data_IF_533021360310
#
_entry.id   IF_533021360310
#
_cell.length_a   1.000
_cell.length_b   1.000
_cell.length_c   1.000
_cell.angle_alpha   90.00
_cell.angle_beta   90.00
_cell.angle_gamma   90.00
#
_symmetry.space_group_name_H-M   'P 1'
#
loop_
_entity.id
_entity.type
_entity.pdbx_description
1 polymer ?
#
# COMPACT_ATOMS: atom_id res chain seq x y z
N UNK A 1 19.32 -14.18 -12.28
CA UNK A 1 18.94 -15.13 -11.16
C UNK A 1 18.35 -13.89 -9.67
N UNK A 2 17.07 -14.18 -9.73
CA UNK A 2 16.19 -13.22 -8.62
C UNK A 2 16.84 -13.43 -7.10
N UNK A 3 17.30 -12.35 -6.35
CA UNK A 3 17.83 -12.69 -5.06
C UNK A 3 16.45 -13.52 -4.60
N UNK A 4 16.31 -14.21 -3.80
CA UNK A 4 15.33 -15.25 -2.44
C UNK A 4 15.07 -13.86 -1.95
N UNK A 5 13.86 -13.29 -1.68
CA UNK A 5 13.50 -12.05 -0.69
C UNK A 5 13.90 -12.42 0.76
N UNK A 6 14.90 -12.02 1.16
CA UNK A 6 15.38 -12.52 2.70
C UNK A 6 14.38 -12.32 3.42
N UNK A 7 14.14 -13.32 4.58
CA UNK A 7 13.18 -13.47 5.38
C UNK A 7 13.36 -12.52 6.46
N UNK A 8 12.74 -11.12 6.65
CA UNK A 8 12.68 -10.35 7.45
C UNK A 8 12.25 -11.23 8.82
N UNK A 9 13.06 -11.24 9.85
CA UNK A 9 13.32 -11.74 10.95
C UNK A 9 11.93 -11.23 11.82
N UNK A 10 10.78 -11.22 12.29
CA UNK A 10 9.88 -10.47 13.04
C UNK A 10 10.29 -10.87 14.50
N UNK A 11 10.57 -10.30 15.27
CA UNK A 11 10.96 -10.56 17.03
C UNK A 11 9.35 -10.67 17.51
N UNK A 12 9.03 -12.04 18.10
CA UNK A 12 8.13 -12.72 18.48
C UNK A 12 7.40 -11.91 19.48
N UNK A 13 8.64 -10.96 19.85
CA UNK A 13 8.10 -10.36 21.31
C UNK A 13 8.41 -8.78 21.20
N UNK A 14 8.16 -8.43 19.66
CA UNK A 14 8.02 -6.91 19.54
C UNK A 14 6.66 -6.35 20.37
N UNK A 15 6.91 -5.30 21.00
CA UNK A 15 5.72 -4.23 21.29
C UNK A 15 4.59 -4.16 20.66
N UNK A 16 3.31 -4.31 21.30
CA UNK A 16 2.22 -3.45 20.72
C UNK A 16 2.00 -2.92 19.72
N UNK A 17 3.07 -1.51 20.16
CA UNK A 17 2.81 -0.19 20.01
C UNK A 17 3.99 -0.26 18.56
N UNK A 18 4.83 -0.98 18.79
CA UNK A 18 5.99 -1.38 17.64
C UNK A 18 5.29 -2.16 16.47
N UNK A 19 4.29 -2.60 16.11
CA UNK A 19 3.61 -3.47 15.48
C UNK A 19 2.49 -2.55 14.64
N UNK A 20 1.83 -1.35 16.00
CA UNK A 20 1.13 -0.28 15.45
C UNK A 20 1.61 0.41 14.29
N UNK A 21 2.94 1.04 14.77
CA UNK A 21 4.01 2.36 14.28
C UNK A 21 4.05 1.36 13.02
N UNK A 22 4.71 0.37 12.81
CA UNK A 22 5.06 -0.72 11.52
C UNK A 22 3.78 -0.37 10.43
N UNK A 23 2.70 -0.79 11.21
CA UNK A 23 1.48 -0.96 10.37
C UNK A 23 0.88 0.09 9.66
N UNK A 24 1.22 1.52 10.72
CA UNK A 24 0.99 3.11 10.11
C UNK A 24 2.01 3.57 9.27
N UNK A 25 3.37 2.98 8.99
CA UNK A 25 4.32 3.71 7.76
C UNK A 25 3.89 2.81 6.83
N UNK A 26 3.78 1.56 7.00
CA UNK A 26 3.17 0.58 5.73
C UNK A 26 2.10 1.34 4.99
N UNK A 27 1.01 1.56 5.44
CA UNK A 27 -0.07 2.18 5.55
C UNK A 27 0.18 3.94 4.84
N UNK A 28 1.12 4.95 5.15
CA UNK A 28 1.18 5.62 4.88
C UNK A 28 2.64 5.46 3.71
N UNK A 29 3.38 4.93 3.30
CA UNK A 29 3.84 4.33 2.25
C UNK A 29 3.32 4.01 0.66
N UNK A 30 2.10 3.50 1.32
CA UNK A 30 1.37 2.99 0.06
C UNK A 30 0.52 4.28 0.25
N UNK A 31 0.01 5.08 0.65
CA UNK A 31 -0.70 5.87 0.46
C UNK A 31 -0.10 6.70 -0.50
N UNK A 32 1.29 7.42 0.09
CA UNK A 32 2.17 7.86 -0.93
C UNK A 32 2.45 7.64 -2.00
N UNK A 33 2.96 6.36 -2.32
CA UNK A 33 2.86 5.89 -3.87
C UNK A 33 1.29 6.05 -4.70
N UNK A 34 -0.27 5.76 -4.23
CA UNK A 34 -1.10 5.98 -4.74
C UNK A 34 -0.93 7.33 -4.62
N UNK A 35 -1.14 8.74 -4.29
CA UNK A 35 -0.93 9.84 -4.23
C UNK A 35 -0.27 10.35 -5.63
N UNK A 36 1.05 9.58 -5.46
CA UNK A 36 2.06 9.85 -6.76
C UNK A 36 1.84 9.40 -8.19
N UNK A 37 1.12 8.54 -7.85
CA UNK A 37 0.39 7.45 -9.13
C UNK A 37 -1.02 8.31 -9.89
N UNK A 38 -1.40 9.23 -9.12
CA UNK A 38 -2.58 9.94 -9.10
C UNK A 38 -2.15 11.24 -9.94
N UNK A 39 -0.74 11.85 -8.92
CA UNK A 39 -0.17 13.43 -9.75
C UNK A 39 0.15 12.96 -10.92
N UNK A 40 0.93 11.55 -11.08
CA UNK A 40 1.37 11.21 -12.76
C UNK A 40 0.53 10.91 -13.53
N UNK A 41 -0.58 10.50 -13.38
CA UNK A 41 -1.91 10.50 -14.38
C UNK A 41 -2.32 11.69 -14.38
N UNK A 42 -2.43 12.76 -13.74
CA UNK A 42 -2.76 14.22 -14.22
C UNK A 42 -1.94 15.01 -15.10
N UNK A 43 -0.55 14.45 -14.54
CA UNK A 43 0.12 15.47 -15.45
C UNK A 43 0.41 14.76 -16.75
N UNK A 44 0.49 13.49 -16.80
CA UNK A 44 0.01 12.90 -18.35
C UNK A 44 -1.23 12.88 -19.22
N UNK A 45 -2.29 12.88 -18.57
CA UNK A 45 -3.61 13.31 -18.90
C UNK A 45 -3.38 15.15 -19.54
N UNK A 46 -2.93 16.34 -18.61
CA UNK A 46 -2.37 17.08 -19.60
C UNK A 46 -1.84 17.43 -20.60
N UNK A 47 -0.13 16.33 -20.26
CA UNK A 47 0.41 16.39 -21.30
C UNK A 47 0.15 15.82 -22.62
N UNK A 48 -0.44 14.85 -22.54
CA UNK A 48 -1.14 14.31 -23.67
C UNK A 48 -2.44 14.89 -24.64
N UNK A 49 -2.84 15.44 -23.71
CA UNK A 49 -4.68 16.02 -23.83
C UNK A 49 -5.43 15.20 -24.17
N UNK A 50 -5.37 14.38 -23.47
CA UNK A 50 -6.46 13.06 -23.40
C UNK A 50 -7.33 12.73 -22.36
N UNK A 51 -8.61 12.02 -23.26
CA UNK A 51 -9.60 12.13 -21.75
C UNK A 51 -8.88 10.89 -20.51
N UNK A 52 -9.32 11.18 -19.45
CA UNK A 52 -8.73 10.51 -18.35
C UNK A 52 -9.29 9.00 -18.33
N UNK A 53 -10.10 8.06 -19.28
CA UNK A 53 -9.93 6.95 -19.29
C UNK A 53 -9.12 6.62 -20.40
N UNK A 54 -8.56 7.71 -21.53
CA UNK A 54 -7.60 6.61 -22.43
C UNK A 54 -5.91 6.82 -22.03
N UNK A 55 -5.49 7.70 -21.07
CA UNK A 55 -3.84 8.11 -20.82
C UNK A 55 -3.51 6.75 -20.79
N UNK A 56 -4.29 5.56 -19.87
CA UNK A 56 -3.25 4.68 -20.11
C UNK A 56 -2.99 3.52 -21.49
N UNK A 57 -3.90 4.13 -22.51
CA UNK A 57 -3.55 3.21 -23.75
C UNK A 57 -1.92 3.72 -24.49
N UNK A 58 -2.29 5.18 -24.15
CA UNK A 58 -0.73 6.13 -24.57
C UNK A 58 0.78 5.82 -24.05
N UNK A 59 0.61 4.95 -23.03
CA UNK A 59 1.66 4.25 -22.64
C UNK A 59 1.76 3.25 -23.28
N UNK A 60 3.36 3.13 -23.16
CA UNK A 60 4.23 1.74 -23.78
C UNK A 60 3.93 0.51 -23.09
N UNK A 61 3.71 -0.91 -23.45
CA UNK A 61 2.65 -1.88 -22.90
C UNK A 61 3.38 -2.13 -21.96
N UNK A 62 4.51 -1.88 -21.33
CA UNK A 62 5.50 -2.59 -20.54
C UNK A 62 4.92 -1.54 -19.28
N UNK A 63 4.88 -0.46 -19.26
CA UNK A 63 4.61 0.53 -18.30
C UNK A 63 3.41 0.74 -17.77
N UNK A 64 2.24 -0.16 -18.87
CA UNK A 64 1.10 -0.19 -18.38
C UNK A 64 0.96 -1.09 -17.02
N UNK A 65 1.77 -2.26 -17.57
CA UNK A 65 1.98 -3.40 -16.96
C UNK A 65 2.03 -3.26 -15.40
N UNK A 66 3.44 -2.29 -15.42
CA UNK A 66 3.91 -2.11 -14.10
C UNK A 66 3.65 -1.21 -13.46
N UNK A 67 2.65 -0.17 -13.95
CA UNK A 67 2.01 1.01 -13.11
C UNK A 67 0.70 -0.14 -12.55
N UNK A 68 -0.02 -0.95 -13.23
CA UNK A 68 -0.81 -1.64 -12.45
C UNK A 68 -0.47 -2.56 -11.69
N UNK A 69 0.85 -3.28 -11.57
CA UNK A 69 1.59 -4.02 -10.37
C UNK A 69 1.62 -3.04 -9.20
N UNK A 70 1.89 -1.71 -9.40
CA UNK A 70 2.09 -0.37 -7.94
C UNK A 70 0.98 -0.60 -7.72
N UNK A 71 -0.26 -0.36 -8.60
CA UNK A 71 -1.26 -0.03 -7.89
C UNK A 71 -2.51 -1.00 -7.05
N UNK A 72 -1.74 -2.33 -7.81
CA UNK A 72 -2.63 -3.18 -7.16
C UNK A 72 -1.99 -3.38 -5.83
N UNK A 73 -0.49 -3.49 -5.57
CA UNK A 73 0.46 -3.73 -4.60
C UNK A 73 0.12 -2.73 -3.51
N UNK A 74 0.11 -1.16 -3.51
CA UNK A 74 0.30 -0.31 -2.68
C UNK A 74 -1.56 -0.49 -2.47
N UNK A 75 -2.58 -0.90 -3.07
CA UNK A 75 -4.04 -0.59 -2.65
C UNK A 75 -4.49 -1.92 -1.73
N UNK A 76 -3.45 -3.38 -2.07
CA UNK A 76 -3.19 -4.48 -0.89
C UNK A 76 -2.48 -3.81 0.23
N UNK A 77 -1.51 -3.17 0.37
CA UNK A 77 -0.70 -2.93 1.12
C UNK A 77 -1.23 -2.16 2.23
N UNK A 78 -2.17 -1.05 1.83
CA UNK A 78 -2.91 -0.47 2.86
C UNK A 78 -4.47 -1.09 2.85
N UNK A 79 -4.72 -1.91 2.62
CA UNK A 79 -6.31 -2.80 3.06
C UNK A 79 -5.48 -3.43 3.82
N UNK A 80 -4.44 -4.06 3.90
CA UNK A 80 -4.18 -4.99 4.85
C UNK A 80 -3.45 -4.55 6.07
N UNK A 81 -2.58 -3.28 5.76
CA UNK A 81 -2.65 -2.57 6.88
C UNK A 81 -3.85 -1.93 8.27
N UNK A 82 -4.85 -1.32 6.75
CA UNK A 82 -5.97 -1.24 8.05
C UNK A 82 -6.87 -2.13 8.89
N UNK A 83 -6.54 -3.62 7.73
CA UNK A 83 -7.13 -4.40 8.24
C UNK A 83 -6.32 -5.00 9.75
N UNK A 84 -5.13 -4.56 9.92
CA UNK A 84 -4.24 -5.27 10.77
C UNK A 84 -4.90 -4.48 11.91
N UNK A 85 -4.66 -3.10 11.72
CA UNK A 85 -4.59 -1.78 12.63
C UNK A 85 -6.05 -2.50 13.65
N UNK A 86 -7.32 -2.62 12.41
CA UNK A 86 -8.72 -2.90 13.09
C UNK A 86 -8.38 -4.14 13.96
N UNK A 87 -8.09 -5.36 13.38
CA UNK A 87 -8.24 -6.65 14.11
C UNK A 87 -7.47 -6.08 15.84
N UNK A 88 -5.99 -5.53 15.67
CA UNK A 88 -5.55 -5.32 17.03
C UNK A 88 -6.29 -4.14 18.27
N UNK A 89 -6.93 -2.81 17.35
CA UNK A 89 -7.89 -2.49 18.29
C UNK A 89 -8.99 -3.20 18.75
N UNK A 90 -10.04 -4.08 18.28
CA UNK A 90 -10.87 -4.91 18.86
C UNK A 90 -10.62 -5.98 19.52
N UNK A 91 -8.81 -6.29 19.43
CA UNK A 91 -7.99 -7.61 20.31
C UNK A 91 -8.10 -6.71 21.76
N UNK A 92 -7.43 -5.97 21.79
CA UNK A 92 -7.31 -4.54 23.19
C UNK A 92 -8.74 -4.42 24.09
N UNK A 93 -9.42 -4.07 23.12
CA UNK A 93 -11.14 -3.53 23.42
C UNK A 93 -11.92 -5.01 24.08
N UNK A 94 -11.05 -6.12 23.99
CA UNK A 94 -12.17 -7.21 24.12
C UNK A 94 -10.88 -7.77 25.37
N UNK A 95 -9.92 -8.02 25.67
CA UNK A 95 -9.10 -7.88 26.63
C UNK A 95 -9.34 -7.24 28.00
N UNK A 96 -9.74 -6.25 27.77
CA UNK A 96 -9.77 -4.80 28.97
C UNK A 96 -11.10 -4.89 29.81
N UNK A 97 -11.98 -5.82 28.61
CA UNK A 97 -13.30 -6.24 29.46
C UNK A 97 -13.42 -6.90 30.88
N UNK A 98 -14.03 -6.71 31.82
CA UNK A 98 -13.57 -7.81 33.27
C UNK A 98 -14.83 -8.63 33.17
N UNK A 99 -14.61 -9.85 33.06
CA UNK A 99 -15.49 -11.03 32.79
C UNK A 99 -16.60 -10.77 33.95
#
# INVERSE_FOLDING_TARGET
>A
MTAEPEPVEVEEDAPLDYAIDNLSDLEDGAERIIGFMEALREELIADLGVDAWQWRTHLPPVQRVLLAEIEITAQGIHRDANRAYRWIIEHQHNQEKPK
#
